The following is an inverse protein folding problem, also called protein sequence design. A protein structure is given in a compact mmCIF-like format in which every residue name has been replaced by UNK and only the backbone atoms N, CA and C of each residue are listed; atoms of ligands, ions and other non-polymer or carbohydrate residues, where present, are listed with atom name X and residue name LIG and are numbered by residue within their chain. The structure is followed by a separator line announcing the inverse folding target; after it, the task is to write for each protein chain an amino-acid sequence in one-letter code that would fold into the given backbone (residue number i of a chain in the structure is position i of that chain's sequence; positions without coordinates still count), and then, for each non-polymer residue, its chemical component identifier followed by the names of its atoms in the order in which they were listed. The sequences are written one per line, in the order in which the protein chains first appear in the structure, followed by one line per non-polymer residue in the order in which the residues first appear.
data_IF_135569471830
#
_entry.id   IF_135569471830
#
_cell.length_a   1.000
_cell.length_b   1.000
_cell.length_c   1.000
_cell.angle_alpha   90.00
_cell.angle_beta   90.00
_cell.angle_gamma   90.00
#
_symmetry.space_group_name_H-M   'P 1'
#
loop_
_entity.id
_entity.type
_entity.pdbx_description
1 polymer ?
#
# COMPACT_ATOMS: atom_id res chain seq x y z
N UNK A 1 -21.53 18.55 -0.01
CA UNK A 1 -21.11 17.80 0.15
C UNK A 1 -21.44 17.33 0.19
N UNK A 2 -21.87 16.90 0.30
CA UNK A 2 -21.27 17.08 0.23
C UNK A 2 -20.86 16.55 0.07
N UNK A 3 -20.97 16.94 0.09
CA UNK A 3 -20.44 16.01 0.21
C UNK A 3 -20.00 15.39 0.27
N UNK A 4 -20.47 15.53 0.39
CA UNK A 4 -20.10 15.08 0.87
C UNK A 4 -19.42 13.98 0.42
N UNK A 5 -19.41 14.32 0.44
CA UNK A 5 -19.28 13.66 0.46
C UNK A 5 -19.21 12.66 0.97
N UNK A 6 -19.19 13.01 0.64
CA UNK A 6 -19.12 12.51 0.87
C UNK A 6 -18.54 11.99 0.61
N UNK A 7 -18.71 11.85 0.58
CA UNK A 7 -18.26 11.54 0.91
C UNK A 7 -17.43 10.27 0.81
N UNK A 8 -18.23 10.40 0.36
CA UNK A 8 -17.98 9.71 0.74
C UNK A 8 -17.01 9.15 0.52
N UNK A 9 -17.34 9.12 -0.13
CA UNK A 9 -16.73 8.15 -0.22
C UNK A 9 -16.29 8.13 0.30
N UNK A 10 -16.03 8.73 0.08
CA UNK A 10 -15.64 8.15 0.16
C UNK A 10 -14.99 7.82 1.19
N UNK A 11 -15.08 8.07 1.23
CA UNK A 11 -14.43 6.89 1.79
C UNK A 11 -14.65 5.82 1.24
N UNK A 12 -14.98 6.15 0.84
CA UNK A 12 -15.34 4.64 0.28
C UNK A 12 -14.56 3.78 0.16
N UNK A 13 -14.56 2.95 0.61
CA UNK A 13 -13.19 2.04 0.39
C UNK A 13 -13.81 1.35 -1.06
N UNK A 14 -12.58 1.21 -1.80
CA UNK A 14 -13.19 0.41 -2.95
C UNK A 14 -13.21 -1.02 -2.76
N UNK A 15 -12.81 -1.42 -4.07
CA UNK A 15 -12.74 -3.06 -3.87
C UNK A 15 -12.20 -3.51 -3.04
N UNK A 16 -10.37 -2.73 -3.00
CA UNK A 16 -9.52 -3.31 -3.06
C UNK A 16 -9.70 -3.64 -1.39
N UNK A 17 -10.04 -2.86 -0.60
CA UNK A 17 -10.13 -2.46 0.51
C UNK A 17 -10.66 -3.60 0.98
N UNK A 18 -11.67 -4.67 0.44
CA UNK A 18 -11.83 -6.13 0.55
C UNK A 18 -11.01 -7.66 0.17
N UNK A 19 -10.35 -7.20 -0.87
CA UNK A 19 -9.19 -8.42 -1.56
C UNK A 19 -8.37 -8.52 -1.84
N UNK A 20 -8.15 -7.12 -2.66
CA UNK A 20 -6.76 -6.99 -3.68
C UNK A 20 -7.19 -6.84 -4.59
N UNK A 21 -8.15 -7.71 -5.31
CA UNK A 21 -8.27 -7.92 -6.69
C UNK A 21 -8.80 -7.33 -7.66
N UNK A 22 -8.11 -6.84 -8.56
CA UNK A 22 -8.11 -5.70 -9.35
C UNK A 22 -8.32 -5.84 -10.43
N UNK A 23 -9.37 -4.95 -11.26
CA UNK A 23 -9.36 -5.02 -12.68
C UNK A 23 -8.30 -4.35 -13.60
N UNK A 24 -7.89 -4.34 -14.97
CA UNK A 24 -6.53 -3.51 -15.30
C UNK A 24 -7.62 -1.75 -14.94
N UNK A 25 -8.82 -1.70 -15.04
CA UNK A 25 -9.55 0.19 -15.08
C UNK A 25 -9.14 0.41 -13.70
N UNK A 26 -8.99 -0.65 -12.83
CA UNK A 26 -8.54 -0.38 -11.42
C UNK A 26 -7.49 0.28 -11.03
N UNK A 27 -6.38 -0.61 -11.75
CA UNK A 27 -4.90 -0.43 -11.83
C UNK A 27 -4.88 0.86 -11.95
N UNK A 28 -5.42 1.43 -13.31
CA UNK A 28 -5.04 2.57 -13.89
C UNK A 28 -5.29 3.84 -13.11
N UNK A 29 -6.64 3.50 -12.51
CA UNK A 29 -6.99 4.65 -11.60
C UNK A 29 -6.15 4.98 -10.61
N UNK A 30 -5.87 3.77 -9.85
CA UNK A 30 -4.92 3.84 -8.84
C UNK A 30 -3.75 4.43 -9.05
N UNK A 31 -3.05 4.11 -10.01
CA UNK A 31 -1.65 4.22 -10.21
C UNK A 31 -1.79 6.13 -10.43
N UNK A 32 -3.01 6.20 -11.52
CA UNK A 32 -3.26 7.83 -11.49
C UNK A 32 -3.38 8.39 -10.21
N UNK A 33 -3.97 8.25 -9.17
CA UNK A 33 -3.83 8.28 -7.78
C UNK A 33 -2.75 8.53 -7.02
N UNK A 34 -1.80 7.53 -7.48
CA UNK A 34 -0.58 7.75 -6.64
C UNK A 34 0.40 8.48 -7.23
N UNK A 35 0.20 8.57 -8.58
CA UNK A 35 1.37 9.82 -9.20
C UNK A 35 0.53 10.90 -8.91
N UNK A 36 -0.32 11.15 -8.21
CA UNK A 36 -1.00 12.92 -8.08
C UNK A 36 -0.09 12.90 -6.92
N UNK A 37 -0.74 11.57 -5.85
CA UNK A 37 0.13 12.47 -4.60
C UNK A 37 1.59 12.27 -4.54
N UNK A 38 2.36 11.77 -5.36
CA UNK A 38 3.81 12.03 -4.99
C UNK A 38 4.02 13.52 -6.06
N UNK A 39 3.24 14.22 -7.20
CA UNK A 39 3.24 15.00 -7.44
C UNK A 39 2.79 16.50 -6.27
N UNK A 40 1.59 16.13 -5.09
CA UNK A 40 1.26 16.76 -4.58
C UNK A 40 2.22 16.69 -3.09
N UNK A 41 3.13 15.85 -3.00
CA UNK A 41 3.84 15.59 -1.55
C UNK A 41 3.07 15.45 -0.63
N UNK A 42 1.72 14.17 -1.03
CA UNK A 42 1.05 13.69 -0.26
C UNK A 42 1.73 13.08 0.94
N UNK A 43 0.64 13.56 2.50
CA UNK A 43 1.15 12.62 3.81
C UNK A 43 -0.20 12.14 4.03
N UNK A 44 -0.18 11.22 4.84
CA UNK A 44 -1.27 10.51 5.38
C UNK A 44 -2.74 10.05 4.19
N UNK A 45 -2.29 10.09 3.65
CA UNK A 45 -3.53 9.30 2.32
C UNK A 45 -3.16 7.77 2.50
N UNK A 46 -4.79 7.40 2.33
CA UNK A 46 -5.28 6.07 2.28
C UNK A 46 -4.82 5.63 1.08
N UNK A 47 -4.38 4.83 0.31
CA UNK A 47 -4.07 4.24 -0.74
C UNK A 47 -3.92 3.04 -1.04
N UNK A 48 -4.37 2.30 -2.45
CA UNK A 48 -4.62 0.87 -2.57
C UNK A 48 -3.55 1.14 -3.69
N UNK A 49 -3.46 -0.49 -4.66
CA UNK A 49 -2.88 -0.67 -5.75
C UNK A 49 -1.71 -1.75 -5.62
N UNK A 50 -1.32 -1.85 -6.78
CA UNK A 50 -0.84 -3.25 -7.20
C UNK A 50 0.68 -2.90 -7.87
N UNK A 51 1.92 -3.62 -7.72
CA UNK A 51 3.26 -2.91 -8.46
C UNK A 51 3.82 -4.75 -8.39
N UNK A 52 5.02 -4.39 -8.65
CA UNK A 52 5.78 -5.73 -9.19
C UNK A 52 7.26 -5.31 -8.43
N UNK A 53 7.35 -6.24 -7.57
CA UNK A 53 9.20 -6.04 -6.58
C UNK A 53 9.88 -6.01 -7.58
N UNK A 54 10.47 -4.82 -7.63
CA UNK A 54 11.76 -4.80 -8.05
C UNK A 54 13.18 -4.74 -7.11
N UNK A 55 13.31 -4.58 -5.74
CA UNK A 55 13.99 -4.81 -5.04
C UNK A 55 13.80 -5.26 -3.32
N UNK A 56 14.25 -6.09 -3.02
CA UNK A 56 14.15 -6.78 -1.59
C UNK A 56 15.11 -6.03 -0.66
N UNK A 57 14.61 -5.43 0.30
CA UNK A 57 15.66 -4.82 1.33
C UNK A 57 15.44 -5.99 2.81
N UNK A 58 16.95 -5.58 3.41
CA UNK A 58 17.11 -6.24 4.41
C UNK A 58 15.44 -5.79 5.64
N UNK A 59 15.31 -6.18 6.63
CA UNK A 59 14.43 -6.18 7.04
C UNK A 59 14.91 -5.29 8.16
N UNK A 60 14.01 -3.63 8.06
CA UNK A 60 14.32 -2.55 9.66
C UNK A 60 14.50 -3.19 11.24
N UNK A 61 15.20 -3.54 11.94
CA UNK A 61 15.00 -3.79 13.26
C UNK A 61 15.49 -2.98 14.07
N UNK A 62 15.22 -1.22 13.91
CA UNK A 62 15.37 -0.44 14.43
C UNK A 62 14.27 0.11 15.23
N UNK A 63 13.52 -0.24 16.26
CA UNK A 63 12.12 -0.17 16.79
C UNK A 63 11.16 -0.87 16.39
N UNK A 64 10.19 -1.08 15.94
CA UNK A 64 9.24 -1.93 15.28
C UNK A 64 9.96 -2.22 14.30
N UNK A 65 10.13 -3.75 13.65
CA UNK A 65 10.69 -4.18 12.87
C UNK A 65 9.07 -4.35 11.54
N UNK A 66 10.17 -3.99 10.60
CA UNK A 66 9.53 -3.61 9.43
C UNK A 66 9.72 -4.64 8.39
N UNK A 67 9.21 -5.25 7.11
CA UNK A 67 9.63 -6.18 6.39
C UNK A 67 9.71 -5.31 5.09
N UNK A 68 10.95 -4.78 4.43
CA UNK A 68 11.33 -3.79 3.62
C UNK A 68 11.22 -4.37 2.01
N UNK A 69 10.40 -3.56 0.89
CA UNK A 69 10.85 -3.70 -0.18
C UNK A 69 10.06 -2.76 -1.27
N UNK A 70 10.71 -2.84 -2.78
CA UNK A 70 10.45 -1.60 -3.33
C UNK A 70 9.35 -2.17 -4.63
N UNK A 71 8.22 -1.68 -4.68
CA UNK A 71 7.51 -2.20 -5.91
C UNK A 71 7.22 -0.57 -6.60
N UNK A 72 7.41 -1.35 -8.30
CA UNK A 72 7.01 -0.50 -9.55
C UNK A 72 6.09 -0.78 -9.67
N UNK A 73 4.74 0.59 -9.93
CA UNK A 73 3.67 0.58 -10.95
C UNK A 73 3.94 0.33 -11.71
N UNK A 74 3.25 0.43 -12.56
CA UNK A 74 2.75 0.16 -14.10
C UNK A 74 3.19 1.60 -14.69
N UNK A 75 2.46 2.85 -14.07
CA UNK A 75 3.25 4.02 -14.99
C UNK A 75 4.91 4.19 -14.35
N UNK A 76 5.34 3.64 -13.81
CA UNK A 76 6.78 3.67 -13.26
C UNK A 76 7.51 4.26 -12.07
N UNK A 77 6.43 4.61 -11.27
CA UNK A 77 6.45 4.99 -10.20
C UNK A 77 7.07 3.79 -8.80
N UNK A 78 8.10 4.26 -8.37
CA UNK A 78 8.61 3.39 -7.35
C UNK A 78 7.92 3.40 -5.84
N UNK A 79 7.50 2.83 -4.97
CA UNK A 79 6.97 2.94 -3.92
C UNK A 79 7.71 2.04 -3.01
N UNK A 80 8.15 2.93 -1.79
CA UNK A 80 9.13 1.86 -0.68
C UNK A 80 7.66 1.21 0.23
N UNK A 81 7.28 -0.03 0.49
CA UNK A 81 6.49 -0.99 1.75
C UNK A 81 7.13 -1.01 2.61
N UNK A 82 7.22 -0.62 3.85
CA UNK A 82 7.31 -0.58 4.62
C UNK A 82 6.29 -1.50 6.10
N UNK A 83 6.41 -2.40 6.14
CA UNK A 83 5.11 -3.56 6.78
C UNK A 83 5.90 -3.60 7.60
N UNK A 84 5.12 -3.24 9.07
CA UNK A 84 5.46 -4.37 10.15
C UNK A 84 5.07 -5.48 10.52
N UNK A 85 6.16 -5.91 10.86
CA UNK A 85 5.91 -7.34 11.00
C UNK A 85 5.94 -7.93 12.42
N UNK A 86 6.00 -6.82 13.60
CA UNK A 86 5.63 -7.07 14.66
C UNK A 86 3.80 -7.18 15.00
N UNK A 87 2.83 -6.67 13.91
CA UNK A 87 1.67 -6.52 14.08
C UNK A 87 0.93 -7.83 12.95
N UNK A 88 2.02 -7.77 11.81
CA UNK A 88 1.35 -8.27 10.77
C UNK A 88 2.56 -9.85 10.54
N UNK A 89 1.73 -10.82 10.05
CA UNK A 89 2.63 -11.56 9.34
C UNK A 89 3.60 -11.33 8.13
N UNK A 90 5.29 -11.70 8.48
CA UNK A 90 6.02 -11.50 7.29
C UNK A 90 5.83 -12.31 5.92
N UNK A 91 5.85 -11.80 5.08
CA UNK A 91 5.54 -12.77 3.61
C UNK A 91 7.24 -13.08 3.11
N UNK A 92 7.16 -14.40 3.43
CA UNK A 92 8.91 -15.04 3.78
C UNK A 92 9.35 -15.10 2.09
N UNK A 93 8.59 -15.54 1.51
CA UNK A 93 8.53 -16.35 0.58
C UNK A 93 8.40 -15.59 -0.87
N UNK A 94 8.31 -13.77 -0.64
CA UNK A 94 8.98 -12.88 -1.16
C UNK A 94 10.20 -12.41 -2.19
N UNK A 95 9.95 -12.33 -3.38
CA UNK A 95 11.14 -12.45 -4.39
C UNK A 95 10.96 -11.27 -5.49
N UNK A 96 11.64 -10.84 -5.86
CA UNK A 96 12.07 -10.25 -6.83
C UNK A 96 11.26 -10.66 -8.45
N UNK A 97 10.55 -9.85 -8.82
CA UNK A 97 9.23 -9.96 -9.88
C UNK A 97 8.02 -10.45 -9.41
N UNK A 98 7.90 -10.85 -8.59
CA UNK A 98 6.60 -10.84 -7.54
C UNK A 98 5.80 -9.57 -7.74
N UNK A 99 4.52 -9.99 -8.00
CA UNK A 99 3.64 -9.06 -7.79
C UNK A 99 2.52 -8.86 -6.46
N UNK A 100 2.74 -8.01 -5.82
CA UNK A 100 2.36 -7.47 -4.38
C UNK A 100 1.11 -6.56 -4.66
N UNK A 101 -0.20 -7.04 -3.88
CA UNK A 101 -0.96 -5.56 -3.83
C UNK A 101 -1.35 -5.47 -3.02
N UNK A 102 -1.91 -4.14 -2.15
CA UNK A 102 -1.68 -3.16 -0.95
C UNK A 102 -3.03 -2.37 -0.45
N UNK A 103 -2.96 -2.20 0.65
CA UNK A 103 -3.76 -1.04 0.99
C UNK A 103 -3.37 -0.76 2.02
N UNK A 104 -3.04 0.53 2.53
CA UNK A 104 -2.65 0.99 3.13
C UNK A 104 -2.28 2.46 3.41
N UNK A 105 -1.29 2.96 4.02
CA UNK A 105 -1.15 4.84 4.29
C UNK A 105 0.21 5.41 3.39
N UNK A 106 -0.26 5.91 2.64
CA UNK A 106 0.79 7.07 1.55
C UNK A 106 1.79 8.32 2.48
N UNK A 107 3.22 8.28 2.12
CA UNK A 107 3.69 8.78 2.58
C UNK A 107 4.52 9.26 1.86
N UNK A 108 4.75 10.56 1.30
CA UNK A 108 5.55 11.37 0.57
C UNK A 108 7.52 10.97 0.46
N UNK A 109 8.08 10.61 -0.30
CA UNK A 109 9.31 10.94 -0.51
C UNK A 109 9.60 11.08 -1.49
N UNK A 110 11.04 11.44 -2.06
CA UNK A 110 11.67 12.25 -3.65
C UNK A 110 11.95 10.87 -4.14
N UNK A 111 11.86 9.88 -3.35
CA UNK A 111 11.72 8.34 -4.42
C UNK A 111 10.59 8.23 -4.90
N UNK A 112 9.59 8.83 -4.67
CA UNK A 112 8.18 8.08 -5.11
C UNK A 112 7.33 7.95 -3.97
N UNK A 113 7.39 7.78 -2.98
CA UNK A 113 6.91 7.35 -1.28
C UNK A 113 7.15 6.12 -1.28
N UNK A 114 6.28 5.89 0.36
CA UNK A 114 6.45 5.15 1.22
C UNK A 114 4.66 4.96 1.40
N UNK A 115 4.92 3.40 1.11
CA UNK A 115 3.58 2.83 2.04
C UNK A 115 3.40 1.77 3.30
N UNK A 116 2.63 2.32 4.50
CA UNK A 116 3.03 1.84 5.57
C UNK A 116 1.21 1.44 6.28
N UNK A 117 1.24 1.31 7.50
CA UNK A 117 0.12 1.07 7.62
C UNK A 117 -0.77 -0.14 7.02
N UNK A 118 0.18 -1.61 7.03
CA UNK A 118 -0.62 -2.19 5.93
C UNK A 118 -0.68 -3.83 6.71
N UNK A 119 -1.50 -3.76 7.81
CA UNK A 119 -1.81 -4.18 8.90
C UNK A 119 -3.10 -3.68 9.64
N UNK A 120 -3.82 -5.00 10.53
CA UNK A 120 -4.60 -4.14 10.92
C UNK A 120 -4.32 -3.79 12.61
N UNK A 121 -4.93 -2.46 13.10
CA UNK A 121 -4.51 -1.78 14.42
C UNK A 121 -5.32 -2.37 15.24
N UNK A 122 -4.37 -2.92 16.18
CA UNK A 122 -4.36 -3.58 17.39
C UNK A 122 -5.54 -2.76 18.25
N UNK A 123 -5.16 -1.53 18.24
CA UNK A 123 -6.32 -0.79 19.00
C UNK A 123 -7.62 -0.30 18.62
N UNK A 124 -7.63 -0.57 17.13
CA UNK A 124 -9.01 -0.24 16.12
C UNK A 124 -9.13 1.31 16.11
N UNK A 125 -7.94 2.20 16.07
CA UNK A 125 -8.14 3.82 15.54
C UNK A 125 -7.92 3.92 14.64
N UNK A 126 -6.91 2.66 13.50
CA UNK A 126 -6.37 3.40 12.19
C UNK A 126 -6.97 2.64 11.45
N UNK A 127 -7.53 2.64 10.09
CA UNK A 127 -7.40 2.40 9.03
C UNK A 127 -7.51 0.98 8.62
N UNK A 128 -7.49 -0.09 8.62
CA UNK A 128 -6.90 -1.69 8.79
C UNK A 128 -6.25 -1.84 7.19
N UNK A 129 -5.03 -1.72 6.93
CA UNK A 129 -4.37 -1.97 5.58
C UNK A 129 -3.91 -3.69 5.72
N UNK A 130 -3.65 -3.57 4.50
CA UNK A 130 -3.18 -5.59 4.19
C UNK A 130 -1.94 -5.06 2.98
N UNK A 131 -1.44 -6.75 2.63
CA UNK A 131 -0.99 -6.75 1.69
C UNK A 131 -1.12 -8.24 1.41
N UNK A 132 -1.07 -8.62 -0.04
CA UNK A 132 -1.69 -9.54 -0.61
C UNK A 132 -0.42 -10.29 -1.45
N UNK A 133 0.07 -11.18 -1.67
CA UNK A 133 0.59 -11.75 -2.13
C UNK A 133 0.50 -13.77 -2.61
N UNK A 134 0.54 -13.64 -3.56
CA UNK A 134 0.29 -15.05 -4.50
C UNK A 134 -1.11 -15.59 -3.47
N UNK A 135 -2.30 -14.74 -3.54
CA UNK A 135 -3.66 -15.12 -3.36
C UNK A 135 -3.78 -15.78 -1.81
N UNK A 136 -2.44 -14.83 -0.96
CA UNK A 136 -2.64 -15.10 0.34
C UNK A 136 -2.71 -13.44 0.93
N UNK A 137 -3.47 -12.78 1.73
CA UNK A 137 -3.58 -11.38 2.37
C UNK A 137 -2.81 -11.48 4.20
N UNK A 138 -2.07 -10.76 4.08
CA UNK A 138 -0.70 -10.68 5.34
C UNK A 138 -1.21 -9.18 5.77
N UNK A 139 -1.81 -9.22 6.84
CA UNK A 139 -2.21 -8.09 7.64
C UNK A 139 -2.43 -8.60 9.17
#
# INVERSE_FOLDING_TARGET
GAVACADAPENSPGPAASDGVFTNDDIAVMDAILAQAFEEHAHNLQVEGRGTVVRVLADDEDGSRHQRFVLRLGSGQTLLIAHNIDLAPRINSLRVRDTVAFYGEYEWNEEGGTIHWTHIDPDGEHVAGWLRHRNRVYR
#
